data_IF_131616815006
#
_entry.id   IF_131616815006
#
_cell.length_a   1.000
_cell.length_b   1.000
_cell.length_c   1.000
_cell.angle_alpha   90.00
_cell.angle_beta   90.00
_cell.angle_gamma   90.00
#
_symmetry.space_group_name_H-M   'P 1'
#
loop_
_entity.id
_entity.type
_entity.pdbx_description
1 polymer ?
#
# COMPACT_ATOMS: atom_id res chain seq x y z
N UNK A 1 71.94 -41.84 -49.17
CA UNK A 1 70.68 -41.97 -50.09
C UNK A 1 69.66 -42.68 -49.20
N UNK A 2 68.60 -42.00 -48.85
CA UNK A 2 67.62 -40.86 -49.20
C UNK A 2 67.11 -40.64 -47.81
N UNK A 3 66.41 -39.05 -47.70
CA UNK A 3 65.48 -38.88 -46.95
C UNK A 3 63.87 -39.19 -46.39
N UNK A 4 63.51 -38.93 -45.82
CA UNK A 4 61.91 -38.37 -45.70
C UNK A 4 61.38 -37.81 -44.31
N UNK A 5 61.43 -36.86 -43.95
CA UNK A 5 60.43 -35.77 -43.13
C UNK A 5 58.97 -35.99 -43.46
N UNK A 6 58.38 -35.88 -42.63
CA UNK A 6 56.89 -35.26 -42.64
C UNK A 6 56.68 -34.97 -41.31
N UNK A 7 56.47 -33.37 -40.97
CA UNK A 7 55.74 -33.41 -39.65
C UNK A 7 53.95 -32.79 -39.65
N UNK A 8 54.34 -32.77 -38.05
CA UNK A 8 52.98 -32.29 -38.30
C UNK A 8 51.47 -32.99 -38.14
N UNK A 9 50.74 -32.87 -36.56
CA UNK A 9 49.44 -33.40 -36.22
C UNK A 9 49.05 -32.76 -35.34
N UNK A 10 48.04 -32.20 -34.85
CA UNK A 10 47.67 -31.41 -33.58
C UNK A 10 46.51 -32.36 -32.82
N UNK A 11 46.52 -32.65 -31.89
CA UNK A 11 45.22 -33.11 -31.08
C UNK A 11 44.63 -32.32 -29.51
N UNK A 12 43.85 -31.74 -29.95
CA UNK A 12 42.96 -30.69 -29.47
C UNK A 12 42.96 -31.32 -27.55
N UNK A 13 43.53 -31.01 -26.66
CA UNK A 13 42.23 -31.17 -25.48
C UNK A 13 41.56 -30.41 -25.18
N UNK A 14 40.21 -30.38 -25.40
CA UNK A 14 38.93 -30.07 -25.19
C UNK A 14 38.66 -29.59 -23.33
N UNK A 15 38.09 -28.78 -23.29
CA UNK A 15 37.50 -27.81 -22.14
C UNK A 15 35.78 -28.62 -21.98
N UNK A 16 35.65 -29.03 -20.95
CA UNK A 16 34.75 -29.93 -21.28
C UNK A 16 33.53 -28.94 -19.98
N UNK A 17 33.13 -27.78 -20.05
CA UNK A 17 32.26 -26.67 -19.45
C UNK A 17 31.08 -28.19 -18.93
N UNK A 18 30.77 -28.26 -18.03
CA UNK A 18 29.09 -28.84 -17.52
C UNK A 18 28.40 -27.61 -17.38
N UNK A 19 27.93 -27.86 -18.54
CA UNK A 19 26.34 -26.60 -18.18
C UNK A 19 25.27 -27.36 -17.40
N UNK A 20 25.19 -26.71 -16.33
CA UNK A 20 23.83 -27.26 -15.24
C UNK A 20 22.26 -27.01 -16.13
N UNK A 21 21.85 -27.53 -16.76
CA UNK A 21 20.21 -27.43 -17.37
C UNK A 21 19.17 -27.30 -15.87
N UNK A 22 19.29 -25.95 -15.83
CA UNK A 22 17.85 -26.03 -14.34
C UNK A 22 16.91 -26.23 -15.35
N UNK A 23 15.68 -27.30 -15.92
CA UNK A 23 14.65 -27.31 -16.40
C UNK A 23 13.91 -27.02 -15.10
N UNK A 24 13.48 -25.55 -15.31
CA UNK A 24 12.27 -25.00 -15.39
C UNK A 24 10.85 -25.94 -14.95
N UNK A 25 10.31 -26.55 -14.27
CA UNK A 25 8.86 -27.01 -14.75
C UNK A 25 7.73 -25.88 -14.83
N UNK A 26 6.93 -25.97 -15.75
CA UNK A 26 5.26 -25.32 -15.71
C UNK A 26 4.96 -25.04 -14.28
N UNK A 27 5.42 -23.57 -13.41
CA UNK A 27 4.11 -23.65 -12.42
C UNK A 27 2.84 -23.52 -12.85
N UNK A 28 2.57 -24.72 -12.65
CA UNK A 28 0.61 -24.55 -12.30
C UNK A 28 -0.04 -23.65 -11.48
N UNK A 29 -0.99 -22.99 -12.27
CA UNK A 29 -1.70 -22.25 -11.52
C UNK A 29 -2.78 -23.42 -10.72
N UNK A 30 -2.76 -22.12 -9.40
CA UNK A 30 -3.51 -23.50 -8.27
C UNK A 30 -4.66 -22.64 -8.59
N UNK A 31 -5.88 -22.92 -8.17
CA UNK A 31 -7.02 -22.71 -8.29
C UNK A 31 -7.80 -22.59 -6.68
N UNK A 32 -8.26 -21.33 -6.29
CA UNK A 32 -8.99 -21.03 -4.78
C UNK A 32 -10.03 -21.99 -5.20
N UNK A 33 -10.51 -23.09 -4.23
CA UNK A 33 -11.60 -24.17 -3.83
C UNK A 33 -12.26 -23.76 -3.22
N UNK A 34 -11.87 -23.21 -2.08
CA UNK A 34 -12.84 -22.89 -0.90
C UNK A 34 -12.70 -21.57 0.13
N UNK A 35 -13.33 -21.22 0.79
CA UNK A 35 -12.95 -20.01 1.53
C UNK A 35 -13.78 -19.62 2.57
N UNK A 36 -13.89 -19.58 3.37
CA UNK A 36 -14.76 -19.07 4.69
C UNK A 36 -14.44 -18.13 6.05
N UNK A 37 -14.93 -16.75 6.42
CA UNK A 37 -14.68 -16.58 7.53
C UNK A 37 -15.44 -16.68 8.74
N UNK A 38 -14.99 -17.35 9.81
CA UNK A 38 -15.48 -17.33 11.31
C UNK A 38 -15.52 -16.64 12.16
N UNK A 39 -16.71 -15.67 12.56
CA UNK A 39 -16.47 -14.33 12.69
C UNK A 39 -16.51 -14.31 14.60
N UNK A 40 -16.72 -15.71 15.30
CA UNK A 40 -16.68 -15.70 16.75
C UNK A 40 -14.78 -15.86 17.38
N UNK A 41 -14.36 -16.45 16.04
CA UNK A 41 -12.46 -17.01 16.13
C UNK A 41 -12.38 -15.50 15.24
N UNK A 42 -12.30 -14.73 14.40
CA UNK A 42 -11.89 -13.63 13.10
C UNK A 42 -11.24 -14.47 13.12
N UNK A 43 -11.25 -15.27 12.13
CA UNK A 43 -10.18 -16.44 11.61
C UNK A 43 -10.62 -16.71 10.33
N UNK A 44 -10.35 -15.91 9.04
CA UNK A 44 -10.19 -16.62 7.54
C UNK A 44 -9.32 -17.89 7.45
N UNK A 45 -10.13 -18.88 6.92
CA UNK A 45 -9.91 -20.42 6.39
C UNK A 45 -9.79 -20.07 4.96
N UNK A 46 -8.60 -21.04 3.64
CA UNK A 46 -8.76 -21.08 2.90
C UNK A 46 -8.28 -22.04 2.13
N UNK A 47 -8.07 -22.78 1.19
CA UNK A 47 -7.62 -24.00 0.71
C UNK A 47 -7.63 -23.97 -1.18
N UNK A 48 -6.27 -24.19 -1.31
CA UNK A 48 -6.42 -24.48 -2.77
C UNK A 48 -6.32 -25.83 -3.30
N UNK A 49 -6.51 -25.92 -4.47
CA UNK A 49 -5.98 -27.45 -5.59
C UNK A 49 -4.18 -27.69 -5.46
N UNK A 50 -3.51 -26.37 -5.21
CA UNK A 50 -2.32 -26.36 -5.60
C UNK A 50 -1.54 -25.47 -4.47
N UNK A 51 -0.27 -25.45 -4.48
CA UNK A 51 0.55 -24.19 -3.49
C UNK A 51 0.64 -22.95 -3.26
N UNK A 52 0.49 -22.29 -2.41
CA UNK A 52 0.20 -21.15 -2.70
C UNK A 52 1.05 -20.48 -1.34
N UNK A 53 1.82 -19.33 -1.55
CA UNK A 53 2.03 -18.34 -0.59
C UNK A 53 1.35 -17.37 -0.98
N UNK A 54 0.39 -16.85 0.36
CA UNK A 54 -0.43 -15.84 0.42
C UNK A 54 0.15 -14.53 0.85
N UNK A 55 0.31 -13.38 0.25
CA UNK A 55 0.46 -12.25 0.44
C UNK A 55 -0.49 -11.32 1.12
N UNK A 56 -0.42 -10.88 2.81
CA UNK A 56 -1.50 -10.55 3.16
C UNK A 56 -1.13 -8.61 3.20
N UNK A 57 -1.88 -7.71 3.29
CA UNK A 57 -1.41 -6.06 3.28
C UNK A 57 -3.13 -5.34 3.86
N UNK A 58 -3.18 -4.15 4.66
CA UNK A 58 -4.29 -3.48 4.70
C UNK A 58 -4.39 -2.40 3.83
N UNK A 59 -5.59 -2.27 3.33
CA UNK A 59 -5.78 -0.75 3.34
C UNK A 59 -6.65 -0.29 3.57
N UNK A 60 -6.80 1.28 4.05
CA UNK A 60 -7.68 2.29 4.92
C UNK A 60 -8.66 2.73 4.46
N UNK A 61 -9.62 2.60 4.40
CA UNK A 61 -11.05 3.85 3.92
C UNK A 61 -11.71 2.95 2.71
N UNK A 62 -12.84 1.82 2.99
CA UNK A 62 -12.93 1.56 4.40
C UNK A 62 -11.61 0.22 4.63
N UNK A 63 -11.64 0.57 5.88
CA UNK A 63 -10.15 -0.64 6.63
C UNK A 63 -10.29 -2.01 5.86
N UNK A 64 -9.72 -2.78 4.96
CA UNK A 64 -9.60 -3.97 4.66
C UNK A 64 -8.50 -4.47 4.34
N UNK A 65 -8.59 -5.81 5.07
CA UNK A 65 -7.25 -6.58 4.95
C UNK A 65 -7.65 -7.71 3.62
N UNK A 66 -6.37 -7.39 2.63
CA UNK A 66 -6.64 -8.12 1.21
C UNK A 66 -5.18 -8.91 1.34
N UNK A 67 -5.39 -9.83 0.58
CA UNK A 67 -4.68 -11.28 1.05
C UNK A 67 -4.42 -11.65 -0.71
N UNK A 68 -3.52 -11.32 -1.06
CA UNK A 68 -3.62 -11.72 -2.82
C UNK A 68 -2.83 -13.17 -2.71
N UNK A 69 -3.10 -13.83 -3.75
CA UNK A 69 -3.14 -15.39 -3.73
C UNK A 69 -2.52 -15.36 -5.19
N UNK A 70 -0.88 -15.11 -5.45
CA UNK A 70 -0.12 -14.85 -6.66
C UNK A 70 -0.54 -16.57 -7.57
N UNK A 71 0.18 -16.50 -8.87
CA UNK A 71 -0.23 -17.70 -9.56
C UNK A 71 -1.71 -18.68 -9.19
N UNK A 72 -2.99 -17.72 -8.66
CA UNK A 72 -4.07 -18.41 -8.27
C UNK A 72 -5.53 -18.38 -9.71
N UNK A 73 -6.49 -18.63 -9.57
CA UNK A 73 -7.04 -18.43 -10.41
C UNK A 73 -8.13 -18.56 -9.57
N UNK A 74 -9.57 -17.74 -9.77
CA UNK A 74 -10.53 -17.78 -8.47
C UNK A 74 -11.59 -19.19 -9.14
N UNK A 75 -11.70 -20.14 -8.63
CA UNK A 75 -12.55 -21.18 -8.95
C UNK A 75 -14.17 -21.00 -8.69
N UNK A 76 -14.73 -22.12 -8.52
CA UNK A 76 -16.19 -21.87 -7.93
C UNK A 76 -16.40 -21.84 -7.27
N UNK A 77 -16.13 -20.99 -6.25
CA UNK A 77 -16.65 -20.49 -5.13
C UNK A 77 -17.28 -19.06 -4.38
N UNK A 78 -17.72 -19.05 -3.35
CA UNK A 78 -18.56 -18.18 -3.10
C UNK A 78 -18.02 -16.66 -3.41
N UNK A 79 -18.26 -15.79 -3.99
CA UNK A 79 -17.67 -14.68 -4.21
C UNK A 79 -17.78 -14.13 -3.21
N UNK A 80 -18.79 -13.87 -2.01
CA UNK A 80 -18.63 -13.27 -0.66
C UNK A 80 -19.69 -13.82 0.20
N UNK A 81 -19.40 -13.05 1.78
CA UNK A 81 -20.04 -13.57 2.66
C UNK A 81 -20.19 -12.20 3.47
N UNK A 82 -21.41 -12.16 3.57
CA UNK A 82 -21.40 -10.85 4.70
C UNK A 82 -21.62 -11.15 6.42
N UNK A 83 -20.75 -10.50 6.90
CA UNK A 83 -20.18 -11.06 8.42
C UNK A 83 -21.25 -10.54 9.49
N UNK A 84 -20.96 -8.84 9.30
CA UNK A 84 -21.93 -8.16 10.61
C UNK A 84 -21.55 -8.10 11.05
N UNK A 85 -21.34 -6.70 12.34
CA UNK A 85 -20.92 -6.11 13.41
C UNK A 85 -19.38 -5.66 13.00
N UNK A 86 -18.31 -5.72 13.48
CA UNK A 86 -17.00 -5.38 13.12
C UNK A 86 -16.38 -5.49 11.66
N UNK A 87 -16.74 -6.76 11.42
CA UNK A 87 -15.98 -7.40 10.33
C UNK A 87 -17.69 -7.28 9.19
N UNK A 88 -17.61 -5.97 8.24
CA UNK A 88 -18.79 -6.00 7.18
C UNK A 88 -18.90 -7.26 6.52
N UNK A 89 -17.95 -7.72 5.64
CA UNK A 89 -17.96 -8.74 4.54
C UNK A 89 -16.29 -9.02 4.31
N UNK A 90 -16.63 -10.21 3.60
CA UNK A 90 -15.41 -10.89 3.27
C UNK A 90 -15.66 -11.37 1.64
N UNK A 91 -14.91 -11.31 0.48
CA UNK A 91 -15.12 -11.33 -0.38
C UNK A 91 -13.74 -11.94 -1.85
N UNK A 92 -14.48 -12.76 -2.18
CA UNK A 92 -13.31 -13.06 -2.87
C UNK A 92 -13.49 -12.66 -4.55
N UNK A 93 -12.13 -12.52 -5.06
CA UNK A 93 -12.34 -11.82 -6.65
C UNK A 93 -11.02 -12.25 -7.41
N UNK A 94 -11.18 -12.24 -9.05
CA UNK A 94 -9.91 -12.14 -9.29
C UNK A 94 -9.50 -10.73 -9.73
N UNK A 95 -8.38 -10.58 -9.56
CA UNK A 95 -7.71 -9.29 -9.22
C UNK A 95 -6.97 -8.95 -10.44
N UNK A 96 -6.05 -9.61 -11.00
CA UNK A 96 -5.77 -9.98 -12.47
C UNK A 96 -5.76 -11.27 -12.95
N UNK A 97 -4.80 -11.17 -14.53
CA UNK A 97 -4.70 -13.02 -14.40
C UNK A 97 -4.26 -13.77 -13.86
N UNK A 98 -3.56 -13.03 -13.20
CA UNK A 98 -2.65 -14.54 -12.11
C UNK A 98 -2.68 -14.35 -10.96
N UNK A 99 -3.61 -13.71 -10.43
CA UNK A 99 -3.61 -13.21 -8.53
C UNK A 99 -5.14 -13.13 -8.05
N UNK A 100 -5.40 -14.38 -7.48
CA UNK A 100 -6.70 -14.03 -6.92
C UNK A 100 -6.79 -13.55 -5.46
N UNK A 101 -7.85 -12.55 -5.01
CA UNK A 101 -7.81 -11.69 -3.96
C UNK A 101 -9.20 -11.89 -3.07
N UNK A 102 -8.42 -11.80 -1.67
CA UNK A 102 -9.36 -12.03 -0.91
C UNK A 102 -9.51 -11.13 -0.27
N UNK A 103 -10.81 -10.07 -0.21
CA UNK A 103 -10.68 -8.94 0.89
C UNK A 103 -11.60 -9.17 1.87
N UNK A 104 -10.83 -8.81 3.06
CA UNK A 104 -12.30 -8.75 4.38
C UNK A 104 -11.98 -7.49 4.50
N UNK A 105 -13.56 -6.94 4.71
CA UNK A 105 -13.95 -5.70 4.94
C UNK A 105 -14.27 -5.24 6.49
N UNK A 106 -14.12 -3.96 7.28
CA UNK A 106 -14.14 -4.15 8.56
C UNK A 106 -15.33 -2.98 8.59
N UNK A 107 -16.28 -3.05 9.50
CA UNK A 107 -17.34 -2.01 9.33
C UNK A 107 -16.69 -0.64 9.64
N UNK A 108 -17.39 0.41 9.22
CA UNK A 108 -17.32 1.44 9.54
C UNK A 108 -17.05 1.98 11.55
N UNK A 109 -15.88 2.71 11.77
CA UNK A 109 -15.62 2.86 12.90
C UNK A 109 -14.95 1.59 13.90
N UNK A 110 -14.57 0.75 13.11
CA UNK A 110 -13.81 -0.15 13.40
C UNK A 110 -12.17 0.08 13.30
N UNK A 111 -11.30 -0.36 13.98
CA UNK A 111 -9.79 -0.32 13.25
C UNK A 111 -9.09 -1.69 13.57
N UNK A 112 -8.13 -2.39 12.85
CA UNK A 112 -7.27 -3.58 13.02
C UNK A 112 -5.65 -2.99 13.28
N UNK A 113 -5.18 -3.49 14.11
CA UNK A 113 -3.38 -3.36 13.78
C UNK A 113 -3.14 -4.13 13.00
N UNK A 114 -2.34 -3.71 11.50
CA UNK A 114 -2.11 -4.98 10.71
C UNK A 114 -1.24 -5.56 10.98
N UNK A 115 -0.10 -5.24 11.78
CA UNK A 115 1.18 -6.11 12.42
C UNK A 115 0.86 -7.50 13.50
N UNK A 116 -0.31 -7.04 13.76
CA UNK A 116 -1.23 -8.47 14.48
C UNK A 116 -1.92 -9.36 13.55
N UNK A 117 -2.11 -8.97 12.81
CA UNK A 117 -2.77 -10.13 11.54
C UNK A 117 -1.41 -11.01 11.34
N UNK A 118 -1.94 -12.49 11.23
CA UNK A 118 -1.13 -13.38 11.16
C UNK A 118 -1.98 -14.46 10.43
N UNK A 119 -0.82 -14.64 9.53
CA UNK A 119 -1.04 -15.89 8.62
C UNK A 119 -0.11 -17.15 8.40
N UNK A 120 -1.02 -17.75 8.96
CA UNK A 120 -0.38 -19.35 9.35
C UNK A 120 -0.96 -20.70 8.22
N UNK A 121 0.36 -21.09 7.66
CA UNK A 121 0.17 -22.42 6.74
C UNK A 121 -0.37 -23.40 7.78
N UNK A 122 -1.65 -24.25 7.27
CA UNK A 122 -1.83 -25.51 8.06
C UNK A 122 -1.30 -26.51 7.22
N UNK A 123 -1.02 -26.28 5.79
CA UNK A 123 -0.60 -27.09 4.76
C UNK A 123 -0.16 -26.35 3.80
N UNK A 124 0.57 -26.92 2.63
CA UNK A 124 0.79 -26.09 1.67
C UNK A 124 -0.01 -25.10 0.78
N UNK A 125 -1.24 -25.96 0.86
CA UNK A 125 -1.91 -25.52 0.04
C UNK A 125 -3.25 -25.19 1.20
N UNK A 126 -3.19 -25.14 2.40
CA UNK A 126 -4.90 -24.60 2.99
C UNK A 126 -4.01 -23.71 4.19
N UNK A 127 -4.62 -22.30 4.80
CA UNK A 127 -4.27 -21.12 5.36
C UNK A 127 -5.07 -20.76 6.12
N UNK A 128 -4.94 -20.45 7.35
CA UNK A 128 -5.50 -19.57 8.40
C UNK A 128 -4.87 -18.24 8.28
N UNK A 129 -6.03 -16.79 8.37
CA UNK A 129 -5.41 -15.50 8.60
C UNK A 129 -6.59 -15.17 9.77
N UNK A 130 -5.52 -15.20 10.74
CA UNK A 130 -6.14 -14.90 12.19
C UNK A 130 -6.16 -13.30 12.18
N UNK A 131 -7.27 -12.30 12.37
CA UNK A 131 -7.52 -11.27 12.59
C UNK A 131 -7.10 -11.21 14.37
N UNK A 132 -6.71 -9.78 14.98
CA UNK A 132 -6.70 -9.28 15.82
C UNK A 132 -8.25 -8.96 16.47
N UNK A 133 -8.51 -8.83 17.76
CA UNK A 133 -9.79 -8.37 18.04
C UNK A 133 -10.01 -6.80 17.40
N UNK A 134 -10.83 -6.73 16.49
CA UNK A 134 -11.07 -4.93 16.02
C UNK A 134 -11.32 -4.24 17.30
N UNK A 135 -10.68 -3.30 17.51
CA UNK A 135 -10.88 -1.98 18.51
C UNK A 135 -11.79 -1.06 17.70
N UNK A 136 -12.50 -0.72 18.34
CA UNK A 136 -13.21 0.76 18.09
C UNK A 136 -12.65 1.77 18.08
N UNK A 137 -11.92 2.52 17.05
CA UNK A 137 -11.17 3.48 16.82
C UNK A 137 -12.48 4.42 16.32
N UNK A 138 -12.44 5.73 16.92
CA UNK A 138 -13.77 6.65 16.22
C UNK A 138 -13.37 6.50 14.80
N UNK A 139 -14.73 5.99 14.34
CA UNK A 139 -14.91 6.14 13.01
C UNK A 139 -14.89 8.07 12.33
N UNK A 140 -14.49 8.76 11.52
CA UNK A 140 -14.82 10.30 10.88
C UNK A 140 -16.28 9.65 11.11
N UNK A 141 -16.72 11.22 11.41
CA UNK A 141 -18.34 10.77 11.52
C UNK A 141 -18.85 10.95 10.23
N UNK A 142 -19.92 9.87 10.22
CA UNK A 142 -20.61 9.46 8.63
C UNK A 142 -21.42 10.83 8.71
N UNK A 143 -20.71 11.47 7.48
CA UNK A 143 -21.50 12.52 6.77
C UNK A 143 -20.19 13.85 6.37
N UNK A 144 -20.23 13.41 4.62
CA UNK A 144 -19.02 14.19 4.21
C UNK A 144 -17.66 14.44 4.23
N UNK A 145 -16.97 13.25 4.01
CA UNK A 145 -15.84 13.90 3.51
C UNK A 145 -16.51 14.59 1.86
N UNK A 146 -16.20 15.64 1.98
CA UNK A 146 -16.38 16.20 0.59
C UNK A 146 -15.54 15.65 -0.67
N UNK A 147 -16.09 15.49 -1.90
CA UNK A 147 -15.03 14.90 -2.96
C UNK A 147 -14.15 15.67 -3.07
N UNK A 148 -12.90 14.90 -2.83
CA UNK A 148 -11.60 16.02 -3.08
C UNK A 148 -11.32 16.67 -4.16
N UNK A 149 -11.14 17.85 -3.73
CA UNK A 149 -11.45 19.12 -4.83
C UNK A 149 -10.06 20.13 -4.68
N UNK A 150 -9.24 19.55 -4.10
CA UNK A 150 -7.74 19.94 -4.17
C UNK A 150 -7.12 20.69 -5.54
N UNK A 151 -7.13 21.60 -5.82
CA UNK A 151 -6.74 22.23 -7.37
C UNK A 151 -5.56 23.12 -7.00
N UNK A 152 -5.30 23.51 -5.97
CA UNK A 152 -3.95 24.64 -5.57
C UNK A 152 -3.67 24.08 -4.02
N UNK A 153 -2.51 24.89 -3.75
CA UNK A 153 -2.40 24.30 -1.60
C UNK A 153 -3.01 25.31 -1.42
N UNK A 154 -3.59 24.95 -0.20
CA UNK A 154 -4.53 24.98 1.27
C UNK A 154 -3.92 24.56 2.06
N UNK A 155 -4.28 25.45 3.11
CA UNK A 155 -3.74 25.28 4.71
C UNK A 155 -5.43 25.94 5.38
N UNK A 156 -6.11 24.64 5.89
CA UNK A 156 -7.01 25.15 6.41
C UNK A 156 -6.36 24.81 8.23
N UNK A 157 -5.68 25.29 9.05
CA UNK A 157 -5.52 24.89 9.76
C UNK A 157 -6.15 26.21 10.89
N UNK A 158 -6.98 25.93 12.24
CA UNK A 158 -7.14 26.40 13.60
C UNK A 158 -7.81 25.82 14.23
N UNK A 159 -7.70 25.38 15.23
CA UNK A 159 -8.62 25.29 17.05
C UNK A 159 -8.30 23.39 16.83
N UNK A 160 -7.09 23.23 17.09
CA UNK A 160 -6.93 21.85 18.42
C UNK A 160 -5.91 22.18 19.47
N UNK A 161 -6.61 22.37 20.74
CA UNK A 161 -5.71 21.77 21.67
C UNK A 161 -5.70 19.84 21.72
N UNK A 162 -4.75 19.70 22.91
CA UNK A 162 -4.35 18.63 23.45
C UNK A 162 -4.48 17.42 22.56
N UNK A 163 -3.70 17.83 21.09
CA UNK A 163 -2.86 16.94 20.17
C UNK A 163 -1.84 16.31 20.80
N UNK A 164 -1.44 15.09 20.91
CA UNK A 164 0.09 14.44 20.90
C UNK A 164 1.71 15.38 20.39
N UNK A 165 1.20 15.27 18.54
CA UNK A 165 1.83 16.40 17.76
C UNK A 165 0.94 17.57 17.18
N UNK A 166 2.30 17.98 16.28
CA UNK A 166 2.16 19.67 15.73
C UNK A 166 2.24 19.36 14.43
N UNK A 167 1.68 19.44 13.11
CA UNK A 167 2.34 19.51 12.02
C UNK A 167 3.01 21.19 11.73
N UNK A 168 4.49 20.64 11.51
CA UNK A 168 4.59 22.41 11.23
C UNK A 168 5.47 22.48 10.33
N UNK A 169 5.12 21.48 8.84
CA UNK A 169 5.75 21.82 7.69
C UNK A 169 5.64 20.51 6.77
N UNK A 170 6.04 20.46 5.50
CA UNK A 170 6.26 19.83 4.77
C UNK A 170 7.55 20.54 4.18
N UNK A 171 8.49 19.17 3.94
CA UNK A 171 9.78 19.26 3.46
C UNK A 171 10.06 18.53 2.12
N UNK A 172 10.42 18.70 1.01
CA UNK A 172 10.95 18.00 -0.34
C UNK A 172 12.22 17.28 0.36
N UNK A 173 12.39 16.04 0.06
CA UNK A 173 13.71 15.39 0.20
C UNK A 173 14.14 14.33 -0.63
N UNK A 174 14.97 14.38 -0.83
CA UNK A 174 15.51 13.68 -2.27
C UNK A 174 14.83 12.17 -2.57
N UNK A 175 14.44 11.50 -1.44
CA UNK A 175 13.45 10.36 -2.19
C UNK A 175 12.20 10.58 -1.76
N UNK A 176 11.75 11.74 -1.40
CA UNK A 176 10.42 11.98 -0.55
C UNK A 176 9.72 12.98 -0.25
N UNK A 177 8.87 12.79 0.60
CA UNK A 177 8.57 14.50 1.85
C UNK A 177 9.02 13.63 3.32
N UNK A 178 9.07 14.66 3.82
CA UNK A 178 9.06 14.94 5.37
C UNK A 178 8.18 15.61 5.96
N UNK A 179 7.39 15.19 6.70
CA UNK A 179 6.01 15.97 7.36
C UNK A 179 6.56 16.39 8.55
N UNK A 180 7.09 17.60 8.95
CA UNK A 180 8.29 17.62 10.19
C UNK A 180 6.81 18.28 11.06
N UNK A 181 7.00 17.47 12.01
CA UNK A 181 6.22 17.39 13.41
C UNK A 181 6.91 17.74 14.63
N UNK A 182 6.37 18.36 15.89
CA UNK A 182 6.85 18.95 17.45
C UNK A 182 6.05 17.96 17.79
N UNK A 183 6.31 16.90 18.99
CA UNK A 183 5.89 16.32 19.82
C UNK A 183 5.67 15.08 19.27
N UNK A 184 4.87 13.87 19.70
CA UNK A 184 5.21 12.50 18.99
C UNK A 184 4.04 11.86 18.08
N UNK A 185 4.79 12.15 16.64
CA UNK A 185 4.05 11.69 15.61
C UNK A 185 3.46 10.79 15.52
N UNK A 186 2.28 10.86 15.31
CA UNK A 186 1.87 9.77 15.06
C UNK A 186 1.50 8.36 14.03
N UNK A 187 0.95 7.42 13.92
CA UNK A 187 1.03 6.65 12.84
C UNK A 187 0.39 7.17 12.01
N UNK A 188 0.74 7.18 10.47
CA UNK A 188 0.11 7.71 9.55
C UNK A 188 -0.88 6.58 9.00
N UNK A 189 -2.12 6.83 8.51
CA UNK A 189 -2.84 6.00 7.60
C UNK A 189 -2.96 6.85 5.96
N UNK A 190 -2.46 5.92 4.62
CA UNK A 190 -2.50 6.65 3.77
C UNK A 190 -3.54 5.53 2.43
N UNK A 191 -4.59 6.84 2.03
CA UNK A 191 -5.95 6.12 1.14
C UNK A 191 -5.82 6.67 -0.43
N UNK A 192 -6.23 6.19 -1.04
CA UNK A 192 -6.13 6.97 -2.70
C UNK A 192 -8.08 6.66 -3.22
N UNK A 193 -8.16 7.63 -3.76
CA UNK A 193 -9.86 7.85 -4.52
C UNK A 193 -9.46 8.52 -5.80
N UNK A 194 -10.61 8.19 -6.30
CA UNK A 194 -11.23 9.38 -7.61
C UNK A 194 -12.29 10.46 -7.02
N UNK A 195 -12.20 11.56 -7.99
CA UNK A 195 -13.19 12.13 -8.24
C UNK A 195 -14.33 12.22 -9.15
N UNK A 196 -15.02 12.32 -9.69
CA UNK A 196 -16.07 12.38 -10.71
C UNK A 196 -15.83 12.11 -11.87
N UNK A 197 -14.37 13.16 -12.17
CA UNK A 197 -13.47 13.62 -12.99
C UNK A 197 -12.65 13.02 -13.15
N UNK A 198 -12.53 11.26 -12.39
CA UNK A 198 -11.46 10.69 -12.37
C UNK A 198 -10.08 11.01 -12.30
N UNK A 199 -10.20 12.31 -11.38
CA UNK A 199 -8.81 12.66 -10.55
C UNK A 199 -8.69 11.95 -9.64
N UNK A 200 -7.02 11.21 -9.37
CA UNK A 200 -6.75 10.75 -8.57
C UNK A 200 -6.22 12.09 -7.15
N UNK A 201 -6.32 11.20 -5.96
CA UNK A 201 -6.04 11.88 -5.12
C UNK A 201 -5.69 10.96 -4.04
N UNK A 202 -4.61 10.91 -3.29
CA UNK A 202 -4.28 10.61 -1.62
C UNK A 202 -4.93 11.13 -0.42
N UNK A 203 -5.09 10.27 0.39
CA UNK A 203 -5.88 11.20 1.47
C UNK A 203 -4.71 10.75 2.61
N UNK A 204 -4.14 11.58 3.46
CA UNK A 204 -3.25 11.19 4.74
C UNK A 204 -4.03 11.38 5.99
N UNK A 205 -4.51 10.87 6.72
CA UNK A 205 -4.47 11.22 7.88
C UNK A 205 -3.54 10.84 9.07
N UNK A 206 -3.55 11.50 9.69
CA UNK A 206 -2.66 12.17 10.45
C UNK A 206 -3.57 11.95 12.29
N UNK A 207 -3.74 10.95 13.00
CA UNK A 207 -4.67 11.25 14.05
C UNK A 207 -4.06 11.79 15.10
N UNK A 208 -4.47 12.20 16.52
CA UNK A 208 -3.99 12.90 17.41
C UNK A 208 -3.31 13.77 17.22
N UNK A 209 -3.37 15.05 15.97
CA UNK A 209 -2.47 15.84 15.25
C UNK A 209 -3.07 17.38 15.05
N UNK A 210 -2.29 18.34 15.85
CA UNK A 210 -2.85 19.43 15.26
C UNK A 210 -1.94 20.17 14.16
N UNK A 211 -2.59 20.83 13.46
CA UNK A 211 -2.00 22.14 12.30
C UNK A 211 -1.52 23.29 13.09
N UNK A 212 -0.21 23.73 12.84
CA UNK A 212 0.69 24.89 13.32
C UNK A 212 -0.17 25.77 12.91
N UNK A 213 -0.12 26.99 13.51
CA UNK A 213 -0.92 28.66 13.11
C UNK A 213 0.12 28.95 12.34
N UNK A 214 1.51 28.75 12.45
CA UNK A 214 2.40 29.29 11.39
C UNK A 214 2.18 28.55 9.90
N UNK A 215 1.75 27.55 9.85
CA UNK A 215 1.61 26.86 8.68
C UNK A 215 0.55 27.20 7.75
N UNK A 216 1.21 28.03 6.54
CA UNK A 216 0.76 28.31 5.59
C UNK A 216 0.36 27.94 4.09
N UNK A 217 -0.52 28.11 3.00
CA UNK A 217 -0.07 27.32 2.02
C UNK A 217 0.92 27.72 1.07
N UNK A 218 1.66 28.36 1.31
CA UNK A 218 3.26 28.78 0.25
C UNK A 218 4.37 28.08 1.08
N UNK A 219 4.13 27.75 2.18
CA UNK A 219 5.18 26.21 2.86
C UNK A 219 4.79 25.25 2.58
N UNK A 220 3.84 24.86 1.87
CA UNK A 220 3.78 23.48 0.70
C UNK A 220 4.73 23.22 -0.10
N UNK A 221 5.06 21.81 -0.11
CA UNK A 221 5.67 22.11 -1.70
C UNK A 221 5.39 21.89 -2.90
N UNK A 222 5.79 22.75 -3.68
CA UNK A 222 4.78 23.14 -4.89
C UNK A 222 5.72 22.19 -5.92
N UNK A 223 5.12 21.71 -7.13
CA UNK A 223 5.69 21.04 -8.34
C UNK A 223 6.66 20.19 -8.33
N UNK A 224 6.52 19.19 -7.01
CA UNK A 224 7.37 17.92 -6.75
C UNK A 224 6.79 16.80 -7.04
N UNK A 225 7.69 15.69 -7.40
CA UNK A 225 7.35 14.65 -7.73
C UNK A 225 5.56 14.07 -7.68
N UNK A 226 5.20 14.87 -8.87
CA UNK A 226 3.95 14.48 -9.32
C UNK A 226 2.73 14.81 -8.44
N UNK A 227 2.89 15.42 -7.51
CA UNK A 227 2.24 16.02 -6.74
C UNK A 227 1.44 17.34 -7.30
N UNK A 228 0.66 17.62 -7.73
CA UNK A 228 -0.20 19.21 -8.40
C UNK A 228 -0.97 19.79 -7.00
N UNK A 229 -1.38 19.84 -6.16
CA UNK A 229 -2.06 20.02 -5.13
C UNK A 229 -1.84 19.59 -3.31
N UNK A 230 -1.58 20.53 -2.19
CA UNK A 230 -1.39 19.64 -1.46
C UNK A 230 -3.18 20.63 -0.46
N UNK A 231 -3.82 19.88 0.12
CA UNK A 231 -4.67 20.37 1.06
C UNK A 231 -4.84 20.05 2.72
N UNK A 232 -4.28 20.61 3.41
CA UNK A 232 -4.10 20.32 4.62
C UNK A 232 -5.34 20.83 5.93
N UNK A 233 -6.34 19.95 6.36
CA UNK A 233 -7.06 20.10 6.81
C UNK A 233 -7.27 20.21 8.32
N UNK A 234 -7.47 21.03 9.25
CA UNK A 234 -7.66 20.16 11.04
C UNK A 234 -9.09 19.59 10.58
N UNK A 235 -9.44 18.32 11.44
CA UNK A 235 -10.38 17.73 11.49
C UNK A 235 -10.92 17.74 13.11
N UNK A 236 -12.37 18.02 13.32
CA UNK A 236 -12.81 18.14 14.71
C UNK A 236 -13.31 16.91 15.54
N UNK A 237 -12.10 15.91 15.89
CA UNK A 237 -11.90 14.79 16.16
C UNK A 237 -11.62 14.99 17.70
N UNK A 238 -11.45 14.25 18.79
CA UNK A 238 -10.96 14.39 19.95
C UNK A 238 -10.18 12.75 20.29
N UNK A 239 -9.02 13.20 20.35
CA UNK A 239 -8.29 14.29 20.35
C UNK A 239 -8.39 14.80 18.60
N UNK A 240 -7.81 15.70 18.64
CA UNK A 240 -7.63 16.30 17.57
C UNK A 240 -6.80 15.60 15.67
N UNK A 241 -7.40 15.57 14.94
CA UNK A 241 -6.61 15.26 13.68
C UNK A 241 -6.03 15.75 12.54
N UNK A 242 -5.48 15.81 11.99
CA UNK A 242 -4.93 16.28 10.60
C UNK A 242 -5.54 15.36 9.32
N UNK A 243 -5.80 15.72 8.58
CA UNK A 243 -6.13 15.59 6.99
C UNK A 243 -5.47 16.19 6.07
N UNK A 244 -4.39 15.42 5.02
CA UNK A 244 -3.53 15.58 4.04
C UNK A 244 -4.36 15.21 2.80
N UNK A 245 -5.08 16.19 1.85
CA UNK A 245 -5.30 15.99 0.60
C UNK A 245 -4.14 15.88 -0.37
N UNK A 246 -3.86 14.89 -1.05
CA UNK A 246 -3.20 15.18 -2.21
C UNK A 246 -3.76 14.89 -3.11
N UNK A 247 -3.77 15.83 -4.40
CA UNK A 247 -3.97 16.00 -6.26
C UNK A 247 -2.93 15.29 -6.66
N UNK A 248 -2.76 14.26 -7.36
CA UNK A 248 -1.94 13.65 -8.01
C UNK A 248 -1.97 13.41 -9.60
N UNK A 249 -0.70 13.72 -9.89
CA UNK A 249 -0.71 14.34 -11.23
C UNK A 249 -0.61 12.39 -11.84
N UNK A 250 -0.48 12.06 -13.50
CA UNK A 250 -0.62 11.24 -14.15
C UNK A 250 0.43 10.47 -14.01
N UNK A 251 2.07 10.84 -13.62
CA UNK A 251 2.55 10.06 -13.25
C UNK A 251 2.95 9.45 -11.70
N UNK A 252 1.95 10.13 -10.77
CA UNK A 252 2.30 9.80 -9.18
C UNK A 252 1.82 8.51 -8.97
N UNK A 253 2.63 7.90 -8.00
CA UNK A 253 2.80 6.77 -7.85
C UNK A 253 1.68 6.46 -6.62
N UNK A 254 1.62 5.36 -5.81
CA UNK A 254 1.13 5.01 -4.63
C UNK A 254 1.35 5.33 -3.39
N UNK A 255 1.88 6.35 -3.32
CA UNK A 255 2.43 7.01 -2.23
C UNK A 255 2.43 6.00 -1.03
N UNK A 256 3.33 5.98 -0.02
CA UNK A 256 2.87 5.24 1.41
C UNK A 256 3.80 6.43 2.28
N UNK A 257 2.90 6.53 3.49
CA UNK A 257 3.32 7.24 4.98
C UNK A 257 3.82 6.39 5.61
N UNK A 258 4.91 6.76 6.66
CA UNK A 258 5.70 6.08 7.35
C UNK A 258 6.01 6.68 8.65
N UNK A 259 5.87 6.20 9.87
CA UNK A 259 6.09 6.89 11.24
C UNK A 259 8.05 7.18 11.38
N UNK A 260 8.55 8.13 11.67
CA UNK A 260 9.73 7.69 11.64
C UNK A 260 10.19 9.19 13.29
N UNK A 261 11.04 9.36 13.84
CA UNK A 261 11.52 9.47 15.12
C UNK A 261 11.72 11.48 14.26
N UNK A 262 11.15 11.65 13.28
CA UNK A 262 11.52 13.22 12.80
C UNK A 262 10.13 13.87 12.24
N UNK A 263 9.05 12.82 12.37
CA UNK A 263 7.54 13.31 11.52
C UNK A 263 6.82 12.26 10.84
N UNK A 264 6.68 12.21 9.67
CA UNK A 264 5.97 11.17 8.58
C UNK A 264 6.76 11.35 7.63
N UNK A 265 7.24 10.45 7.15
CA UNK A 265 7.66 10.19 5.93
C UNK A 265 7.23 9.90 5.00
N UNK A 266 7.37 10.67 3.43
CA UNK A 266 6.14 9.99 2.89
C UNK A 266 7.27 9.48 1.75
N UNK A 267 6.77 8.21 1.35
CA UNK A 267 8.03 7.81 -0.13
C UNK A 267 6.93 7.14 -0.87
N UNK A 268 7.37 7.03 -2.08
CA UNK A 268 7.09 6.06 -3.37
C UNK A 268 7.09 4.46 -2.68
N UNK A 269 6.22 3.72 -3.63
CA UNK A 269 6.13 1.90 -3.57
C UNK A 269 7.15 1.33 -3.48
N UNK A 270 8.02 0.66 -2.94
CA UNK A 270 9.08 0.35 -2.77
C UNK A 270 9.38 -0.68 -4.32
N UNK A 271 10.81 -0.22 -4.58
CA UNK A 271 10.96 -0.48 -5.81
C UNK A 271 10.68 1.06 -7.06
N UNK A 272 10.23 1.64 -6.21
CA UNK A 272 10.02 3.01 -7.45
C UNK A 272 11.17 3.70 -7.49
N UNK A 273 12.09 4.40 -7.59
CA UNK A 273 12.72 5.40 -7.73
C UNK A 273 12.56 6.58 -7.71
N UNK A 274 12.11 7.66 -6.65
CA UNK A 274 12.24 9.01 -6.59
C UNK A 274 12.27 9.74 -8.21
N UNK A 275 13.42 9.54 -8.50
CA UNK A 275 14.13 10.09 -9.83
C UNK A 275 13.22 9.63 -11.22
N UNK A 276 12.33 8.73 -11.13
CA UNK A 276 11.33 8.23 -12.07
C UNK A 276 9.92 8.95 -12.32
N UNK A 277 9.63 9.71 -10.89
CA UNK A 277 8.57 10.12 -10.81
C UNK A 277 8.77 11.86 -10.64
N UNK A 278 7.90 12.44 -11.80
CA UNK A 278 8.23 13.56 -12.88
C UNK A 278 8.00 14.67 -12.20
N UNK A 279 8.26 15.95 -12.12
CA UNK A 279 7.68 17.43 -11.33
C UNK A 279 6.55 17.26 -11.88
N UNK A 280 5.59 18.39 -11.62
CA UNK A 280 4.24 18.86 -11.99
C UNK A 280 3.61 20.10 -11.49
N UNK A 281 3.21 20.94 -12.58
CA UNK A 281 3.38 20.80 -14.15
C UNK A 281 4.75 20.92 -14.61
N UNK A 282 5.22 20.20 -15.75
CA UNK A 282 6.69 19.86 -16.35
C UNK A 282 6.93 21.25 -16.38
N UNK A 283 8.61 21.25 -16.22
CA UNK A 283 9.02 22.22 -15.98
C UNK A 283 8.93 22.79 -17.52
N UNK A 284 8.57 23.95 -17.95
CA UNK A 284 8.77 24.56 -19.13
C UNK A 284 9.75 24.15 -20.14
N UNK A 285 9.04 23.96 -20.92
CA UNK A 285 10.13 23.33 -22.32
C UNK A 285 11.13 24.96 -22.42
N UNK A 286 12.27 25.26 -22.03
CA UNK A 286 12.96 25.84 -22.56
C UNK A 286 13.81 26.16 -23.86
#
# INVERSE_FOLDING_TARGET
MESKWLTSGFTSGALAALGALVVAAPVRAATLQYWWFDAQTNQLVFTTDGEVQPQAQLLVNPTRIVIDLPNTQLGSTSTSQTVGGAIREVRAGQFDRQTARLVIEVAPGYSLNPQDVRVQGIRPNQWAVQLPAPSQGAAPPNGAIPAPTATANRVDGNTGTGAAATLTGVVTTGDGFLMRMSGTAPTPTVQFTNDNADNRFAIIDLPNTTVASTLGADDLPNYRYSIIAWDVAQQQTSPPSTRITLKLGPTSPDWRALRNNSGVIVLPPSGVPISSVSDEPPPLAT
#
